data_IF_494369010398
#
_entry.id   IF_494369010398
#
_cell.length_a   1.000
_cell.length_b   1.000
_cell.length_c   1.000
_cell.angle_alpha   90.00
_cell.angle_beta   90.00
_cell.angle_gamma   90.00
#
_symmetry.space_group_name_H-M   'P 1'
#
loop_
_entity.id
_entity.type
_entity.pdbx_description
1 polymer ?
#
# COMPACT_ATOMS: atom_id res chain seq x y z
N UNK A 1 12.29 3.41 19.99
CA UNK A 1 10.79 2.73 19.93
C UNK A 1 11.36 1.67 18.50
N UNK A 2 10.63 0.62 18.77
CA UNK A 2 10.74 -0.27 17.30
C UNK A 2 10.08 0.36 15.81
N UNK A 3 10.53 -0.29 14.86
CA UNK A 3 9.47 0.54 13.68
C UNK A 3 8.31 -0.42 13.61
N UNK A 4 7.20 0.37 13.36
CA UNK A 4 6.24 -0.34 12.81
C UNK A 4 6.23 -0.93 11.37
N UNK A 5 6.38 -2.25 11.52
CA UNK A 5 5.99 -2.71 10.23
C UNK A 5 5.16 -3.28 9.77
N UNK A 6 4.47 -3.47 8.98
CA UNK A 6 3.33 -4.40 7.90
C UNK A 6 3.75 -5.19 7.19
N UNK A 7 3.30 -6.24 7.38
CA UNK A 7 3.47 -7.55 5.94
C UNK A 7 1.96 -8.15 5.70
N UNK A 8 2.84 -8.33 4.13
CA UNK A 8 1.66 -8.68 2.82
C UNK A 8 1.76 -9.83 2.60
N UNK A 9 1.10 -10.64 2.21
CA UNK A 9 1.60 -11.57 1.15
C UNK A 9 1.92 -10.80 -0.03
N UNK A 10 2.82 -11.60 -1.38
CA UNK A 10 3.29 -11.26 -2.20
C UNK A 10 1.89 -10.71 -2.91
N UNK A 11 0.76 -12.06 -3.13
CA UNK A 11 -0.15 -12.27 -4.00
C UNK A 11 -0.86 -10.89 -3.44
N UNK A 12 -1.40 -10.74 -2.15
CA UNK A 12 -1.98 -9.57 -2.03
C UNK A 12 -1.17 -8.06 -2.27
N UNK A 13 -0.13 -8.08 -2.25
CA UNK A 13 0.89 -6.79 -2.68
C UNK A 13 0.55 -7.06 -4.13
N UNK A 14 0.47 -7.54 -4.94
CA UNK A 14 -0.12 -7.57 -6.47
C UNK A 14 -1.07 -7.76 -6.81
N UNK A 15 -2.32 -7.97 -5.88
CA UNK A 15 -3.74 -7.81 -6.41
C UNK A 15 -4.27 -6.15 -6.72
N UNK A 16 -4.92 -6.19 -7.58
CA UNK A 16 -5.57 -5.32 -7.99
C UNK A 16 -6.91 -4.43 -6.94
N UNK A 17 -6.33 -3.44 -6.68
CA UNK A 17 -7.55 -2.81 -5.77
C UNK A 17 -6.64 -1.05 -5.56
N UNK A 18 -7.74 -0.26 -5.00
CA UNK A 18 -7.65 1.57 -5.48
C UNK A 18 -8.29 1.57 -3.52
N UNK A 19 -7.10 2.22 -3.40
CA UNK A 19 -7.62 2.88 -1.77
C UNK A 19 -6.86 4.60 -2.03
N UNK A 20 -7.89 5.64 -1.48
CA UNK A 20 -6.92 6.78 -1.02
C UNK A 20 -5.59 6.30 -0.49
N UNK A 21 -4.98 7.58 0.09
CA UNK A 21 -3.93 7.89 0.61
C UNK A 21 -4.18 7.28 2.47
N UNK A 22 -5.05 7.65 2.66
CA UNK A 22 -5.96 7.57 4.20
C UNK A 22 -5.87 6.32 4.31
N UNK A 23 -6.66 6.10 3.15
CA UNK A 23 -7.52 4.10 3.73
C UNK A 23 -6.11 3.67 3.28
N UNK A 24 -5.28 3.55 2.99
CA UNK A 24 -3.90 3.10 2.69
C UNK A 24 -2.95 2.89 4.12
N UNK A 25 -2.99 4.72 4.76
CA UNK A 25 -1.77 4.54 6.00
C UNK A 25 -2.74 4.04 6.88
N UNK A 26 -4.51 4.10 6.95
CA UNK A 26 -4.86 3.43 8.49
C UNK A 26 -4.86 1.82 8.14
N UNK A 27 -5.00 1.18 7.24
CA UNK A 27 -5.01 0.03 6.98
C UNK A 27 -3.53 -0.43 7.41
N UNK A 28 -2.14 0.38 6.81
CA UNK A 28 -1.04 -0.27 7.11
C UNK A 28 -0.26 -0.48 8.17
N UNK A 29 -1.03 0.87 9.37
CA UNK A 29 -1.08 1.04 10.45
C UNK A 29 -1.91 -0.26 11.13
N UNK A 30 -3.14 -0.48 11.11
CA UNK A 30 -3.87 -1.84 11.00
C UNK A 30 -2.81 -3.20 10.76
N UNK A 31 -2.37 -3.38 9.71
CA UNK A 31 -1.86 -4.28 9.39
C UNK A 31 -0.78 -4.60 10.26
N UNK A 32 0.71 -3.12 10.96
CA UNK A 32 1.63 -3.50 11.53
C UNK A 32 1.28 -3.62 12.97
N UNK A 33 -0.70 -3.92 13.47
CA UNK A 33 -0.27 -4.54 14.32
C UNK A 33 -0.59 -5.70 14.55
N UNK A 34 -0.75 -6.60 13.24
CA UNK A 34 -0.89 -8.27 13.17
C UNK A 34 0.32 -9.00 13.43
N UNK A 35 0.12 -9.89 13.79
CA UNK A 35 1.55 -10.92 14.83
C UNK A 35 1.60 -12.22 13.82
N UNK A 36 2.25 -12.39 13.32
CA UNK A 36 2.61 -13.78 12.80
C UNK A 36 2.61 -14.74 13.67
N UNK A 37 2.20 -16.10 12.92
CA UNK A 37 1.85 -17.01 14.53
C UNK A 37 0.89 -17.17 15.46
N UNK A 38 0.58 -16.03 15.72
CA UNK A 38 -0.23 -16.10 16.54
C UNK A 38 -1.84 -15.99 16.09
N UNK A 39 -3.25 -16.78 16.86
CA UNK A 39 -4.43 -16.67 16.42
C UNK A 39 -4.64 -15.22 15.54
N UNK A 40 -5.15 -15.85 14.04
CA UNK A 40 -5.83 -14.69 13.10
C UNK A 40 -7.26 -14.02 13.55
N UNK A 41 -8.37 -15.10 14.10
CA UNK A 41 -9.45 -14.54 14.89
C UNK A 41 -9.36 -13.70 15.93
N UNK A 42 -8.63 -13.77 17.14
CA UNK A 42 -7.77 -13.09 18.02
C UNK A 42 -7.64 -11.55 17.56
N UNK A 43 -7.29 -11.76 16.10
CA UNK A 43 -6.16 -10.14 15.80
C UNK A 43 -6.75 -9.23 14.49
N UNK A 44 -7.90 -10.01 13.91
CA UNK A 44 -8.96 -9.30 13.15
C UNK A 44 -9.59 -8.59 13.49
N UNK A 45 -10.04 -8.04 14.79
CA UNK A 45 -10.14 -7.08 15.60
C UNK A 45 -9.70 -5.82 15.75
N UNK A 46 -9.75 -4.72 15.89
CA UNK A 46 -8.74 -3.86 16.41
C UNK A 46 -9.45 -2.34 16.51
N UNK A 47 -8.56 -1.44 17.41
CA UNK A 47 -9.20 -0.43 17.63
C UNK A 47 -7.73 0.73 17.38
N UNK A 48 -7.82 2.04 16.81
CA UNK A 48 -6.72 2.81 15.96
C UNK A 48 -7.70 3.98 16.54
N UNK A 49 -6.65 4.77 17.79
CA UNK A 49 -6.85 5.88 17.98
C UNK A 49 -6.44 7.08 16.72
N UNK A 50 -6.67 8.49 16.57
CA UNK A 50 -6.41 9.40 15.90
C UNK A 50 -5.41 10.19 16.06
N UNK A 51 -4.73 9.28 17.55
CA UNK A 51 -3.49 10.47 17.72
C UNK A 51 -2.09 8.65 17.53
N UNK A 52 -2.58 7.78 17.72
CA UNK A 52 -1.96 6.73 16.94
C UNK A 52 -1.77 7.25 15.39
N UNK A 53 -2.73 7.10 14.44
CA UNK A 53 -2.67 7.58 13.51
C UNK A 53 -1.94 8.63 13.17
N UNK A 54 -2.06 9.77 13.75
CA UNK A 54 -1.47 10.66 13.44
C UNK A 54 -0.09 10.31 13.69
N UNK A 55 0.84 10.05 14.63
CA UNK A 55 2.31 9.69 15.29
C UNK A 55 2.61 8.67 14.08
N UNK A 56 1.81 8.15 13.12
CA UNK A 56 2.68 6.95 12.37
C UNK A 56 2.86 7.85 11.07
N UNK A 57 1.91 8.81 11.00
CA UNK A 57 2.26 9.53 9.67
C UNK A 57 1.60 11.19 9.72
N UNK A 58 2.77 11.77 10.64
CA UNK A 58 2.56 13.16 11.00
C UNK A 58 2.48 13.95 9.77
N UNK A 59 3.05 14.01 8.58
CA UNK A 59 2.62 14.92 7.71
C UNK A 59 1.40 15.42 7.42
N UNK A 60 0.45 14.61 8.19
CA UNK A 60 -1.23 14.83 7.48
C UNK A 60 -1.82 15.90 8.36
N UNK A 61 -0.70 16.76 9.38
CA UNK A 61 -1.19 17.43 10.57
C UNK A 61 -2.24 17.14 11.32
N UNK A 62 -1.79 17.36 12.36
CA UNK A 62 -2.27 16.71 13.94
C UNK A 62 -3.90 17.17 13.91
N UNK A 63 -4.50 18.52 13.49
CA UNK A 63 -5.72 19.40 13.51
C UNK A 63 -6.49 18.20 12.85
N UNK A 64 -6.22 17.68 11.39
CA UNK A 64 -7.04 16.89 10.43
C UNK A 64 -7.05 15.46 10.98
N UNK A 65 -6.48 14.77 11.93
CA UNK A 65 -6.11 13.25 12.25
C UNK A 65 -7.20 12.69 12.19
N UNK A 66 -8.38 13.24 13.17
CA UNK A 66 -9.69 12.46 13.32
C UNK A 66 -10.45 12.59 12.23
N UNK A 67 -10.41 14.02 11.39
CA UNK A 67 -11.49 13.74 10.04
C UNK A 67 -10.61 13.10 9.02
N UNK A 68 -9.38 12.74 8.30
CA UNK A 68 -9.01 11.91 7.69
C UNK A 68 -8.96 10.07 8.46
N UNK A 69 -8.85 10.01 9.80
CA UNK A 69 -9.02 8.77 10.11
C UNK A 69 -10.68 8.47 9.55
N UNK A 70 -11.27 9.48 9.53
CA UNK A 70 -12.90 9.53 10.00
C UNK A 70 -13.44 8.60 8.43
N UNK A 71 -12.63 9.47 7.22
CA UNK A 71 -12.68 9.76 5.93
C UNK A 71 -12.11 8.45 5.32
N UNK A 72 -11.01 7.66 5.86
CA UNK A 72 -10.58 6.36 5.75
C UNK A 72 -11.04 5.47 5.75
N UNK A 73 -12.17 5.46 7.02
CA UNK A 73 -12.89 4.25 7.72
C UNK A 73 -14.39 4.58 7.05
N UNK A 74 -15.24 5.09 6.61
CA UNK A 74 -16.06 5.47 5.62
C UNK A 74 -16.18 4.81 4.73
N UNK A 75 -15.08 4.87 3.87
CA UNK A 75 -14.52 4.66 2.73
C UNK A 75 -14.40 3.14 2.52
N UNK A 76 -13.69 2.57 3.14
CA UNK A 76 -12.76 1.31 3.13
C UNK A 76 -13.93 -0.13 3.16
N UNK A 77 -15.12 0.33 3.58
CA UNK A 77 -16.23 -0.39 3.51
C UNK A 77 -16.55 -1.24 2.25
N UNK A 78 -16.44 -0.06 1.04
CA UNK A 78 -16.94 -0.16 -0.04
C UNK A 78 -15.52 -0.32 -0.60
N UNK A 79 -14.34 -0.65 -0.84
CA UNK A 79 -13.20 -1.01 -0.79
C UNK A 79 -13.06 -2.66 -1.00
N UNK A 80 -12.54 -3.01 -2.41
CA UNK A 80 -12.56 -4.51 -2.43
C UNK A 80 -11.16 -4.50 -2.92
N UNK A 81 -10.75 -6.09 -2.86
CA UNK A 81 -9.31 -6.49 -3.35
C UNK A 81 -10.10 -7.71 -4.59
N UNK A 82 -9.12 -7.62 -5.67
CA UNK A 82 -9.39 -8.33 -6.82
C UNK A 82 -8.01 -9.44 -6.64
N UNK A 83 -8.11 -10.80 -6.99
CA UNK A 83 -7.20 -11.54 -7.06
C UNK A 83 -7.55 -12.18 -8.63
N UNK A 84 -6.23 -12.12 -9.21
CA UNK A 84 -6.60 -12.83 -10.43
C UNK A 84 -4.81 -13.72 -10.67
N UNK A 85 -5.41 -15.22 -10.57
CA UNK A 85 -4.60 -15.47 -11.56
C UNK A 85 -4.83 -16.33 -12.99
N UNK A 86 -4.15 -17.06 -13.70
CA UNK A 86 -4.86 -18.03 -14.59
C UNK A 86 -6.07 -18.68 -14.96
N UNK A 87 -6.75 -19.20 -13.96
CA UNK A 87 -7.45 -20.03 -13.56
C UNK A 87 -8.98 -19.45 -12.94
N UNK A 88 -8.58 -18.71 -11.83
CA UNK A 88 -9.74 -17.61 -10.83
C UNK A 88 -9.39 -16.28 -11.08
N UNK A 89 -10.74 -15.35 -10.65
CA UNK A 89 -10.92 -14.06 -10.55
C UNK A 89 -11.60 -14.06 -8.71
N UNK A 90 -11.01 -13.55 -8.24
CA UNK A 90 -11.57 -14.13 -6.69
C UNK A 90 -11.77 -12.25 -6.04
N UNK A 91 -12.95 -11.68 -5.67
CA UNK A 91 -13.11 -10.54 -5.25
C UNK A 91 -13.84 -10.54 -3.50
N UNK A 92 -12.41 -9.77 -2.85
CA UNK A 92 -13.39 -9.91 -1.43
C UNK A 92 -13.40 -8.58 -1.15
N UNK A 93 -13.54 -8.55 0.27
CA UNK A 93 -13.82 -6.88 0.80
C UNK A 93 -12.18 -7.16 1.71
N UNK A 94 -12.08 -5.60 1.74
CA UNK A 94 -10.98 -5.75 3.16
C UNK A 94 -11.64 -6.03 4.55
N UNK A 95 -12.86 -5.44 5.00
CA UNK A 95 -13.21 -5.07 6.64
C UNK A 95 -14.54 -5.89 6.04
N UNK A 96 -14.80 -6.75 7.30
CA UNK A 96 -16.29 -7.68 7.29
C UNK A 96 -17.21 -6.97 7.35
N UNK A 97 -17.07 -5.58 8.42
CA UNK A 97 -17.95 -4.86 8.95
C UNK A 97 -18.11 -3.30 8.54
N UNK A 98 -18.97 -2.41 8.67
CA UNK A 98 -18.94 -0.86 8.27
C UNK A 98 -17.96 -0.71 9.79
N UNK A 99 -16.46 0.36 9.76
CA UNK A 99 -15.96 0.50 10.76
C UNK A 99 -16.68 1.87 12.03
N UNK A 100 -16.55 1.51 13.28
CA UNK A 100 -17.40 1.82 14.03
C UNK A 100 -16.58 2.96 14.40
N UNK A 101 -16.76 4.50 14.74
CA UNK A 101 -16.43 5.56 14.77
C UNK A 101 -16.66 5.69 16.31
N UNK A 102 -16.09 5.79 17.50
CA UNK A 102 -16.64 6.44 18.66
C UNK A 102 -16.30 8.24 18.90
N UNK A 103 -16.87 8.78 18.05
CA UNK A 103 -16.70 10.38 18.24
C UNK A 103 -16.00 11.29 19.58
N UNK A 104 -16.57 10.77 20.55
CA UNK A 104 -16.35 11.22 21.70
C UNK A 104 -14.51 10.97 22.43
N UNK A 105 -14.20 9.67 21.68
CA UNK A 105 -12.92 9.19 21.90
C UNK A 105 -12.04 8.73 20.50
N UNK A 106 -12.05 9.65 19.79
CA UNK A 106 -11.27 9.87 18.42
C UNK A 106 -10.89 8.45 18.45
N UNK A 107 -11.58 7.51 17.96
CA UNK A 107 -10.93 6.45 17.86
C UNK A 107 -11.78 5.41 17.05
N UNK A 108 -11.54 4.57 16.09
CA UNK A 108 -11.92 3.70 14.48
C UNK A 108 -11.84 2.41 15.24
N UNK A 109 -12.82 1.69 15.21
CA UNK A 109 -13.12 -0.37 15.25
C UNK A 109 -13.10 -0.36 13.96
N UNK A 110 -12.31 -1.43 13.47
CA UNK A 110 -12.05 -2.40 12.33
C UNK A 110 -12.33 -3.75 12.59
N UNK A 111 -12.78 -4.49 11.81
CA UNK A 111 -12.66 -6.06 11.62
C UNK A 111 -12.38 -6.17 10.23
N UNK A 112 -10.99 -6.77 9.91
CA UNK A 112 -10.71 -7.66 9.05
C UNK A 112 -11.59 -8.56 8.56
N UNK A 113 -11.56 -9.07 7.04
CA UNK A 113 -12.56 -9.84 6.21
C UNK A 113 -11.62 -11.02 6.86
N UNK A 114 -12.96 -12.13 7.00
CA UNK A 114 -12.16 -13.58 6.62
C UNK A 114 -11.16 -13.89 6.07
N UNK A 115 -11.40 -13.47 4.39
CA UNK A 115 -11.33 -13.65 2.94
C UNK A 115 -9.59 -13.03 3.41
N UNK A 116 -9.44 -11.74 4.27
CA UNK A 116 -8.11 -11.19 3.76
C UNK A 116 -6.90 -11.71 4.48
N UNK A 117 -7.41 -12.19 5.80
CA UNK A 117 -6.85 -12.77 6.88
C UNK A 117 -5.52 -13.23 6.41
N UNK A 118 -5.67 -14.40 5.98
CA UNK A 118 -4.70 -15.49 5.51
C UNK A 118 -3.50 -14.90 4.57
N UNK A 119 -3.81 -13.54 4.21
CA UNK A 119 -2.60 -12.89 3.63
C UNK A 119 -2.10 -11.91 3.71
N UNK A 120 -2.73 -11.51 5.68
CA UNK A 120 -1.92 -10.90 6.27
C UNK A 120 -1.24 -11.26 7.49
N UNK A 121 -1.65 -12.57 7.98
CA UNK A 121 -1.31 -13.58 9.12
C UNK A 121 -0.57 -14.94 9.12
N UNK A 122 -1.16 -15.18 7.96
CA UNK A 122 -0.19 -16.68 7.56
C UNK A 122 0.94 -16.57 6.67
N UNK A 123 1.81 -15.67 6.86
CA UNK A 123 3.22 -15.65 6.38
C UNK A 123 4.59 -17.23 6.32
N UNK A 124 3.89 -17.92 5.53
CA UNK A 124 4.34 -19.30 5.11
C UNK A 124 4.47 -18.73 3.98
N UNK A 125 5.59 -18.04 3.36
CA UNK A 125 6.01 -18.14 2.02
C UNK A 125 6.83 -16.85 1.83
N UNK A 126 6.46 -16.14 0.76
CA UNK A 126 7.10 -15.21 0.25
C UNK A 126 5.71 -13.96 0.62
N UNK A 127 6.93 -12.93 1.54
CA UNK A 127 5.69 -11.89 2.19
C UNK A 127 6.59 -10.48 1.93
N UNK A 128 6.25 -9.45 1.83
CA UNK A 128 6.49 -7.89 1.64
C UNK A 128 6.12 -7.31 3.14
N UNK A 129 7.51 -6.67 3.06
CA UNK A 129 8.30 -6.15 4.38
C UNK A 129 8.10 -4.44 4.03
N UNK A 130 6.96 -3.86 4.82
CA UNK A 130 6.84 -2.31 4.86
C UNK A 130 7.36 -1.82 6.25
N UNK A 131 8.05 -1.06 6.33
CA UNK A 131 7.96 -0.26 7.34
C UNK A 131 7.59 1.04 6.90
N UNK A 132 6.44 1.62 8.31
CA UNK A 132 5.74 2.43 7.69
C UNK A 132 6.60 3.85 8.32
N UNK A 133 7.54 4.10 8.41
CA UNK A 133 8.09 5.48 8.69
C UNK A 133 8.81 5.81 7.06
N UNK A 134 8.92 4.39 6.20
CA UNK A 134 9.63 4.55 4.75
C UNK A 134 8.89 5.51 4.35
N UNK A 135 7.60 5.13 4.40
CA UNK A 135 6.78 5.42 3.51
C UNK A 135 5.93 7.12 4.01
N UNK A 136 5.98 7.24 5.31
CA UNK A 136 5.33 8.15 5.90
C UNK A 136 4.75 9.33 5.47
N UNK A 137 5.89 9.88 4.83
CA UNK A 137 6.05 11.04 4.05
C UNK A 137 5.70 11.30 2.57
N UNK A 138 5.55 9.68 1.92
CA UNK A 138 4.71 9.68 0.76
C UNK A 138 3.08 10.25 0.30
N UNK A 139 2.88 11.33 -0.30
CA UNK A 139 1.64 12.10 -0.69
C UNK A 139 0.67 11.34 -1.60
N UNK A 140 1.37 10.47 -2.36
CA UNK A 140 0.88 9.57 -2.96
C UNK A 140 0.47 8.37 -2.94
N UNK A 141 -1.21 7.81 -3.21
CA UNK A 141 -1.39 6.28 -3.01
C UNK A 141 -0.54 5.51 -4.00
N UNK A 142 -0.18 6.04 -5.27
CA UNK A 142 0.29 5.21 -6.09
C UNK A 142 2.17 5.25 -5.84
N UNK A 143 2.59 6.22 -5.02
CA UNK A 143 3.92 5.96 -4.14
C UNK A 143 4.01 5.06 -3.48
N UNK A 144 2.67 4.60 -2.65
CA UNK A 144 2.96 3.76 -1.92
C UNK A 144 2.68 2.43 -2.12
N UNK A 145 1.53 2.01 -3.26
CA UNK A 145 1.90 1.31 -4.04
C UNK A 145 3.36 1.00 -4.46
N UNK A 146 3.28 1.71 -5.69
CA UNK A 146 4.81 1.21 -6.20
C UNK A 146 6.01 0.67 -5.47
N UNK A 147 6.11 1.37 -4.08
CA UNK A 147 7.08 1.16 -2.84
C UNK A 147 6.63 -0.40 -2.91
N UNK A 148 5.49 -0.97 -2.54
CA UNK A 148 5.42 -2.54 -1.58
C UNK A 148 5.74 -2.80 -2.76
N UNK A 149 5.45 -2.95 -4.36
CA UNK A 149 6.00 -3.26 -5.85
C UNK A 149 6.96 -3.39 -5.26
N UNK A 150 8.09 -2.75 -4.94
CA UNK A 150 9.24 -2.55 -5.45
C UNK A 150 9.77 -3.69 -3.74
N UNK A 151 9.53 -3.30 -2.93
CA UNK A 151 10.45 -4.25 -1.92
C UNK A 151 9.56 -5.53 -1.78
N UNK A 152 8.75 -6.43 -2.48
CA UNK A 152 8.60 -7.45 -3.21
C UNK A 152 10.47 -7.79 -3.75
N UNK A 153 11.04 -7.36 -4.13
CA UNK A 153 12.18 -7.72 -5.07
C UNK A 153 13.31 -6.86 -4.11
N UNK A 154 13.38 -6.74 -3.40
CA UNK A 154 14.65 -5.86 -2.20
C UNK A 154 15.61 -6.85 -2.41
N UNK A 155 15.79 -8.35 -2.53
CA UNK A 155 16.66 -8.95 -2.28
C UNK A 155 17.42 -9.10 -3.58
N UNK A 156 16.72 -8.65 -4.97
CA UNK A 156 17.70 -8.32 -5.98
C UNK A 156 18.06 -6.80 -6.38
N UNK A 157 16.90 -6.21 -6.06
CA UNK A 157 16.92 -4.73 -6.62
C UNK A 157 16.45 -4.81 -7.65
N UNK A 158 15.90 -5.34 -8.57
CA UNK A 158 15.17 -5.29 -9.66
C UNK A 158 14.29 -5.97 -9.91
N UNK A 159 12.84 -5.37 -10.75
CA UNK A 159 11.41 -5.90 -11.24
C UNK A 159 10.89 -4.98 -12.56
N UNK A 160 10.72 -6.41 -13.43
CA UNK A 160 9.78 -6.18 -14.41
C UNK A 160 8.05 -6.13 -14.58
N UNK A 161 7.64 -5.69 -14.68
CA UNK A 161 6.44 -5.38 -14.71
C UNK A 161 5.57 -5.29 -15.99
N UNK A 162 4.94 -6.43 -16.62
CA UNK A 162 4.37 -6.09 -18.08
C UNK A 162 3.35 -4.29 -17.71
N UNK A 163 3.01 -3.69 -18.81
CA UNK A 163 2.87 -2.76 -18.71
C UNK A 163 0.70 -2.62 -18.10
N UNK A 164 0.23 -3.40 -18.48
CA UNK A 164 -1.02 -4.19 -18.38
C UNK A 164 -1.06 -4.84 -16.69
N UNK A 165 -0.15 -5.47 -16.33
CA UNK A 165 -0.17 -5.77 -14.77
C UNK A 165 0.12 -4.66 -13.69
N UNK A 166 0.91 -3.93 -14.43
CA UNK A 166 1.27 -2.27 -13.56
C UNK A 166 -0.04 -1.80 -13.27
N UNK A 167 -0.94 -1.66 -14.42
CA UNK A 167 -2.54 -0.78 -13.82
C UNK A 167 -3.26 -1.35 -13.82
N UNK A 168 -3.37 -3.03 -13.56
CA UNK A 168 -4.03 -3.69 -12.93
C UNK A 168 -3.73 -3.98 -10.81
N UNK A 169 -2.51 -3.86 -11.06
CA UNK A 169 -2.18 -3.66 -9.83
C UNK A 169 -2.40 -2.48 -8.97
N UNK A 170 -2.43 -1.41 -9.85
CA UNK A 170 -2.82 -0.24 -9.22
C UNK A 170 -4.40 0.37 -9.66
N UNK A 171 -4.92 -0.70 -10.05
CA UNK A 171 -6.36 0.19 -10.05
C UNK A 171 -7.06 0.78 -10.92
N UNK A 172 -6.00 0.65 -12.22
CA UNK A 172 -5.98 2.14 -12.73
C UNK A 172 -6.28 1.73 -14.55
N UNK A 173 -6.55 0.09 -14.88
CA UNK A 173 -6.72 -0.39 -16.44
C UNK A 173 -7.65 0.88 -17.17
N UNK A 174 -8.45 1.60 -17.02
CA UNK A 174 -9.67 2.14 -17.65
C UNK A 174 -8.90 3.77 -17.60
N UNK A 175 -7.45 4.24 -17.12
CA UNK A 175 -7.53 5.19 -16.73
C UNK A 175 -5.99 5.51 -17.42
N UNK A 176 -5.89 6.77 -18.01
CA UNK A 176 -4.41 6.84 -18.76
C UNK A 176 -4.03 6.08 -20.01
N UNK A 177 -5.15 5.55 -20.84
CA UNK A 177 -4.87 5.01 -21.18
C UNK A 177 -3.41 4.69 -22.48
N UNK A 178 -3.17 6.07 -22.77
CA UNK A 178 -2.13 6.46 -23.69
C UNK A 178 -0.97 6.44 -22.70
N UNK A 179 0.33 5.59 -23.16
CA UNK A 179 1.79 5.41 -22.09
C UNK A 179 1.88 6.69 -21.67
N UNK A 180 2.32 7.65 -22.70
CA UNK A 180 2.28 9.22 -22.48
C UNK A 180 1.71 9.62 -21.29
N UNK A 181 0.82 10.15 -21.10
CA UNK A 181 -0.03 9.98 -20.34
C UNK A 181 0.15 9.61 -18.42
N UNK A 182 0.32 8.37 -18.54
CA UNK A 182 0.61 7.29 -17.58
C UNK A 182 2.09 7.85 -17.40
N UNK A 183 2.72 8.16 -17.80
CA UNK A 183 4.29 8.24 -17.79
C UNK A 183 4.52 9.40 -16.75
N UNK A 184 4.02 10.53 -17.64
CA UNK A 184 3.76 12.35 -16.87
C UNK A 184 3.31 12.71 -15.85
N UNK A 185 1.74 11.60 -16.19
CA UNK A 185 0.92 11.87 -14.63
C UNK A 185 1.39 10.92 -13.21
N UNK A 186 1.43 10.00 -13.47
CA UNK A 186 2.12 9.01 -12.35
C UNK A 186 3.54 8.26 -12.24
N UNK A 187 3.64 7.88 -13.77
CA UNK A 187 5.30 7.04 -13.20
C UNK A 187 6.45 8.21 -12.37
N UNK A 188 6.75 9.22 -13.43
CA UNK A 188 7.29 10.03 -13.30
C UNK A 188 7.34 10.98 -11.76
N UNK A 189 6.45 11.48 -11.63
CA UNK A 189 5.86 11.76 -10.28
C UNK A 189 6.05 10.85 -9.32
N UNK A 190 5.60 9.51 -8.91
CA UNK A 190 6.07 8.79 -7.99
C UNK A 190 7.09 8.41 -7.82
N UNK A 191 7.85 8.16 -9.05
CA UNK A 191 9.66 8.01 -8.72
C UNK A 191 10.14 9.10 -8.37
N UNK A 192 9.80 10.07 -8.86
CA UNK A 192 10.59 11.50 -8.08
C UNK A 192 10.36 11.20 -6.40
N UNK A 193 9.14 11.05 -6.21
CA UNK A 193 8.39 11.21 -5.07
C UNK A 193 9.15 10.07 -4.00
N UNK A 194 9.48 8.83 -4.41
CA UNK A 194 10.43 7.50 -3.78
C UNK A 194 11.88 8.38 -3.39
N UNK A 195 12.61 8.49 -4.87
CA UNK A 195 13.79 8.84 -4.39
C UNK A 195 13.74 10.42 -3.34
N UNK A 196 12.74 11.21 -3.30
CA UNK A 196 12.95 12.40 -2.06
C UNK A 196 12.41 11.41 -1.00
N UNK A 197 11.79 11.00 -0.50
CA UNK A 197 11.18 10.66 0.48
C UNK A 197 11.09 9.56 1.33
N UNK A 198 11.47 8.63 0.13
CA UNK A 198 11.46 7.31 1.06
C UNK A 198 12.38 7.07 1.14
N UNK A 199 13.36 5.77 1.54
CA UNK A 199 14.23 4.92 1.71
C UNK A 199 14.74 4.33 0.31
N UNK A 200 14.20 4.17 -0.66
CA UNK A 200 14.83 3.89 -1.72
C UNK A 200 15.30 5.12 -2.58
N UNK A 201 15.99 4.51 -3.84
CA UNK A 201 16.93 5.21 -4.86
C UNK A 201 16.43 4.20 -5.93
N UNK A 202 15.33 4.66 -6.64
CA UNK A 202 14.66 4.38 -7.69
C UNK A 202 14.52 4.94 -8.98
N UNK A 203 15.24 3.99 -10.30
CA UNK A 203 14.78 4.24 -11.55
C UNK A 203 14.44 3.42 -12.55
N UNK A 204 13.24 3.52 -13.59
CA UNK A 204 12.54 3.59 -14.17
C UNK A 204 12.67 2.98 -15.71
N UNK A 205 12.82 2.34 -16.20
CA UNK A 205 12.91 2.03 -18.09
C UNK A 205 11.62 1.17 -18.66
N UNK A 206 12.03 1.53 -19.95
CA UNK A 206 10.54 1.25 -20.70
C UNK A 206 11.38 -0.19 -21.46
N UNK A 207 10.51 -1.61 -21.53
CA UNK A 207 10.91 -2.35 -22.47
C UNK A 207 9.89 -2.26 -23.58
N UNK A 208 10.39 -2.20 -24.74
CA UNK A 208 9.78 -1.92 -26.20
C UNK A 208 9.31 -3.14 -27.20
N UNK A 209 8.02 -2.99 -27.66
CA UNK A 209 7.66 -4.13 -28.79
C UNK A 209 8.16 -3.34 -30.02
N UNK A 210 9.16 -3.01 -30.95
CA UNK A 210 9.06 -2.17 -31.76
C UNK A 210 8.94 -0.83 -31.44
N UNK A 211 7.69 0.18 -31.41
CA UNK A 211 7.20 1.43 -30.91
C UNK A 211 6.07 1.32 -29.62
N UNK A 212 5.70 -0.01 -29.31
CA UNK A 212 4.96 0.01 -28.39
C UNK A 212 5.82 0.14 -27.10
N UNK A 213 5.57 0.55 -25.88
CA UNK A 213 5.95 0.14 -24.70
C UNK A 213 4.93 -1.25 -23.80
N UNK A 214 5.96 -2.17 -23.72
CA UNK A 214 5.31 -3.37 -22.75
C UNK A 214 5.59 -4.08 -21.55
N UNK A 215 6.26 -3.22 -20.90
CA UNK A 215 6.97 -3.20 -19.67
C UNK A 215 7.55 -2.04 -19.28
N UNK A 216 7.76 -1.77 -17.63
CA UNK A 216 8.70 -1.42 -16.99
C UNK A 216 9.35 -1.87 -16.46
N UNK A 217 10.65 -1.70 -16.27
CA UNK A 217 11.68 -2.13 -15.65
C UNK A 217 12.39 -1.02 -14.45
N UNK A 218 12.12 -1.48 -13.10
CA UNK A 218 12.48 -0.68 -11.98
C UNK A 218 13.83 -1.54 -11.68
N UNK A 219 14.46 -0.42 -11.16
CA UNK A 219 15.67 -0.69 -10.80
C UNK A 219 16.19 -0.12 -9.46
N UNK A 220 16.39 -0.84 -8.32
CA UNK A 220 16.20 0.43 -7.04
C UNK A 220 17.36 -0.47 -6.20
N UNK A 221 17.39 0.39 -5.24
CA UNK A 221 18.26 -0.04 -3.89
C UNK A 221 18.09 0.93 -2.16
N UNK A 222 17.50 0.48 -1.28
CA UNK A 222 17.66 1.19 -0.34
C UNK A 222 18.88 1.73 0.16
N UNK A 223 18.82 2.98 0.39
CA UNK A 223 19.53 4.38 0.63
C UNK A 223 19.11 4.34 2.26
N UNK A 224 20.36 4.01 3.03
CA UNK A 224 19.53 3.90 4.48
C UNK A 224 19.74 5.40 5.51
N UNK A 225 19.91 6.55 4.39
CA UNK A 225 19.23 7.70 4.70
C UNK A 225 17.95 8.28 4.36
N UNK A 226 17.06 8.91 4.78
CA UNK A 226 15.77 9.15 4.22
C UNK A 226 16.23 10.10 4.46
N UNK A 227 15.63 10.83 3.20
CA UNK A 227 16.41 12.49 2.68
C UNK A 227 15.32 13.00 3.43
N UNK A 228 15.43 13.49 4.86
CA UNK A 228 14.65 15.03 5.54
C UNK A 228 14.75 15.86 4.50
N UNK A 229 13.71 16.40 3.31
CA UNK A 229 13.33 17.39 3.35
C UNK A 229 13.16 18.45 4.08
N UNK A 230 14.40 19.43 4.68
CA UNK A 230 13.75 20.78 5.77
C UNK A 230 13.07 21.51 5.12
#
# INVERSE_FOLDING_TARGET
>A
MSDLIAYKSNALVEASYKLTLQEQRFLLLCISRLKSGSDAELQKTMTITAAEYFDSFPDMGRKNAEVQLQEAIDRLWDRSIILKDDEKREEFRWIQYRAQYAKGEAKARITFSDAVMPYLTQLKGQFTRVVIKNISGLSSSYSIRIYELLQQFRSTGERIIALNDFRSMLGIENKYKQFRDLNKILIKPCITELNKKSDLVVTVETIKKGRTVVALHFRFKEDKQIKMTI
#
